data_IF_881789261044
#
_entry.id   IF_881789261044
#
_cell.length_a   1.000
_cell.length_b   1.000
_cell.length_c   1.000
_cell.angle_alpha   90.00
_cell.angle_beta   90.00
_cell.angle_gamma   90.00
#
_symmetry.space_group_name_H-M   'P 1'
#
loop_
_entity.id
_entity.type
_entity.pdbx_description
1 polymer ?
#
# COMPACT_ATOMS: atom_id res chain seq x y z
N UNK A 1 -11.06 2.86 -1.99
CA UNK A 1 -9.62 2.66 -1.67
C UNK A 1 -9.07 3.91 -0.97
N UNK A 2 -8.75 3.80 0.30
CA UNK A 2 -8.21 4.97 1.03
C UNK A 2 -6.70 5.08 0.80
N UNK A 3 -6.12 4.13 0.12
CA UNK A 3 -4.65 4.17 -0.12
C UNK A 3 -4.27 3.11 -1.14
N UNK A 4 -4.39 3.41 -2.41
CA UNK A 4 -4.03 2.42 -3.45
C UNK A 4 -2.52 2.23 -3.48
N UNK A 5 -1.79 3.30 -3.55
CA UNK A 5 -0.30 3.19 -3.55
C UNK A 5 0.18 2.68 -2.20
N UNK A 6 -0.61 2.86 -1.17
CA UNK A 6 -0.22 2.38 0.18
C UNK A 6 -0.37 0.87 0.26
N UNK A 7 -1.29 0.31 -0.47
CA UNK A 7 -1.49 -1.17 -0.43
C UNK A 7 -0.17 -1.88 -0.72
N UNK A 8 0.60 -1.36 -1.63
CA UNK A 8 1.90 -1.99 -1.97
C UNK A 8 2.93 -1.64 -0.91
N UNK A 9 2.86 -0.46 -0.37
CA UNK A 9 3.83 -0.05 0.68
C UNK A 9 3.72 -0.98 1.89
N UNK A 10 2.56 -1.10 2.45
CA UNK A 10 2.39 -2.01 3.63
C UNK A 10 2.81 -3.43 3.28
N UNK A 11 2.80 -3.77 2.01
CA UNK A 11 3.20 -5.14 1.61
C UNK A 11 4.73 -5.26 1.59
N UNK A 12 5.41 -4.18 1.32
CA UNK A 12 6.90 -4.23 1.29
C UNK A 12 7.46 -4.39 2.70
N UNK A 13 6.65 -4.15 3.69
CA UNK A 13 7.14 -4.28 5.10
C UNK A 13 5.97 -4.57 6.04
#
# INVERSE_FOLDING_TARGET
ILGKIWEGIKSLFX
#
